data_IF_390518623823
#
_entry.id   IF_390518623823
#
_cell.length_a   1.000
_cell.length_b   1.000
_cell.length_c   1.000
_cell.angle_alpha   90.00
_cell.angle_beta   90.00
_cell.angle_gamma   90.00
#
_symmetry.space_group_name_H-M   'P 1'
#
loop_
_entity.id
_entity.type
_entity.pdbx_description
1 polymer ?
#
# COMPACT_ATOMS: atom_id res chain seq x y z
N UNK A 1 9.91 0.54 -1.90
CA UNK A 1 9.27 0.57 -3.20
C UNK A 1 9.98 2.16 -3.51
N UNK A 2 10.39 1.87 -5.25
CA UNK A 2 10.98 2.88 -5.65
C UNK A 2 9.89 3.36 -6.65
N UNK A 3 9.27 4.68 -7.37
CA UNK A 3 8.47 4.65 -8.35
C UNK A 3 9.21 5.76 -9.18
N UNK A 4 10.69 6.03 -8.80
CA UNK A 4 11.29 7.44 -10.02
C UNK A 4 10.61 8.45 -10.20
N UNK A 5 10.84 8.90 -11.17
CA UNK A 5 10.07 10.00 -12.02
C UNK A 5 8.56 9.80 -12.21
N UNK A 6 8.11 10.87 -10.69
CA UNK A 6 6.40 10.43 -10.74
C UNK A 6 5.96 11.80 -11.78
N UNK A 7 6.32 12.78 -12.88
CA UNK A 7 5.49 13.00 -13.66
C UNK A 7 5.45 12.05 -15.08
N UNK A 8 5.65 11.07 -14.99
CA UNK A 8 4.95 9.29 -15.53
C UNK A 8 3.51 9.48 -14.96
N UNK A 9 2.86 9.28 -15.85
CA UNK A 9 1.56 8.77 -15.68
C UNK A 9 1.70 7.28 -15.59
N UNK A 10 0.40 6.82 -14.85
CA UNK A 10 0.23 5.39 -14.42
C UNK A 10 1.30 4.34 -13.79
N UNK A 11 1.84 5.35 -13.16
CA UNK A 11 2.85 4.48 -12.45
C UNK A 11 2.73 3.17 -11.46
N UNK A 12 3.08 2.34 -11.46
CA UNK A 12 2.80 1.32 -10.36
C UNK A 12 4.06 0.54 -9.95
N UNK A 13 4.24 -0.29 -9.02
CA UNK A 13 5.38 -1.06 -8.30
C UNK A 13 4.35 -2.60 -7.45
N UNK A 14 5.10 -3.37 -8.05
CA UNK A 14 4.81 -4.96 -7.49
C UNK A 14 6.16 -5.57 -6.65
N UNK A 15 6.01 -6.03 -5.29
CA UNK A 15 7.05 -6.80 -4.99
C UNK A 15 6.65 -8.19 -4.26
N UNK A 16 7.23 -9.21 -4.50
CA UNK A 16 7.04 -10.09 -3.96
C UNK A 16 7.39 -10.09 -2.31
N UNK A 17 6.91 -10.49 -1.16
CA UNK A 17 7.56 -10.48 0.01
C UNK A 17 6.86 -11.77 0.66
N UNK A 18 8.11 -11.69 1.06
CA UNK A 18 8.57 -13.47 2.06
C UNK A 18 7.34 -13.32 3.13
N UNK A 19 6.85 -14.08 3.33
CA UNK A 19 5.94 -14.96 4.13
C UNK A 19 5.16 -16.12 4.55
N UNK A 20 6.07 -16.62 5.78
CA UNK A 20 5.83 -17.54 6.09
C UNK A 20 5.23 -17.75 8.00
N UNK A 21 3.66 -18.00 7.84
CA UNK A 21 2.52 -18.41 8.94
C UNK A 21 2.33 -19.28 8.80
N UNK A 22 2.69 -19.77 9.89
CA UNK A 22 1.92 -21.45 9.95
C UNK A 22 1.44 -22.18 10.84
N UNK A 23 0.41 -20.31 11.72
CA UNK A 23 -1.04 -20.61 12.32
C UNK A 23 -1.73 -19.51 11.73
N UNK A 24 -3.00 -19.37 11.99
CA UNK A 24 -4.10 -18.48 11.87
C UNK A 24 -3.51 -17.13 12.01
N UNK A 25 -3.90 -16.17 11.07
CA UNK A 25 -3.33 -14.65 11.32
C UNK A 25 -4.16 -13.42 10.88
N UNK A 26 -4.18 -12.35 11.62
CA UNK A 26 -4.74 -10.78 10.62
C UNK A 26 -3.30 -10.34 10.72
N UNK A 27 -3.76 -9.34 9.62
CA UNK A 27 -3.11 -8.37 9.14
C UNK A 27 -3.83 -7.13 9.04
N UNK A 28 -2.45 -6.03 9.56
CA UNK A 28 -3.05 -4.95 10.10
C UNK A 28 -2.36 -3.97 8.72
N UNK A 29 -2.43 -3.08 8.00
CA UNK A 29 -1.89 -2.07 7.40
C UNK A 29 -1.95 -1.22 7.09
N UNK A 30 -0.81 -0.09 8.00
CA UNK A 30 -1.05 1.33 8.14
C UNK A 30 -0.05 2.22 7.15
N UNK A 31 -1.19 3.11 6.74
CA UNK A 31 -0.10 4.19 6.16
C UNK A 31 -0.12 5.20 7.19
N UNK A 32 1.52 6.03 6.92
CA UNK A 32 1.83 7.12 8.04
C UNK A 32 0.90 8.40 7.38
N UNK A 33 0.50 8.88 6.11
CA UNK A 33 0.69 9.57 5.48
C UNK A 33 -1.02 9.75 4.59
N UNK A 34 -1.33 8.51 4.21
CA UNK A 34 -2.91 8.91 3.45
C UNK A 34 -2.33 8.72 2.12
N UNK A 35 -1.05 9.09 1.53
CA UNK A 35 -0.34 8.99 -0.05
C UNK A 35 1.30 9.24 0.23
N UNK A 36 1.80 9.34 -0.86
CA UNK A 36 3.23 9.97 -1.49
C UNK A 36 3.14 11.05 -1.15
N UNK A 37 3.44 12.33 0.16
CA UNK A 37 3.56 13.11 0.00
C UNK A 37 5.41 13.67 -0.30
N UNK A 38 5.38 15.27 -0.38
CA UNK A 38 6.19 15.97 -0.56
C UNK A 38 7.24 15.90 1.07
N UNK A 39 8.43 15.84 0.40
CA UNK A 39 8.92 15.56 2.17
C UNK A 39 9.54 16.61 2.90
N UNK A 40 9.25 17.87 2.43
CA UNK A 40 8.95 19.63 3.22
C UNK A 40 7.79 20.13 2.77
N UNK A 41 6.85 19.62 1.89
CA UNK A 41 6.23 20.42 1.75
C UNK A 41 4.68 19.46 1.77
N UNK A 42 4.02 18.73 2.20
CA UNK A 42 3.08 17.81 2.06
C UNK A 42 1.83 18.45 1.97
N UNK A 43 1.29 19.73 2.13
CA UNK A 43 -0.07 20.57 1.54
C UNK A 43 -0.06 21.10 0.34
N UNK A 44 1.29 21.06 -0.20
CA UNK A 44 1.35 21.18 -1.46
C UNK A 44 1.67 23.25 -1.31
N UNK A 45 2.45 23.92 -2.66
CA UNK A 45 2.75 25.19 -2.74
C UNK A 45 1.90 26.03 -4.13
N UNK A 46 0.67 26.71 -3.76
CA UNK A 46 -0.09 27.48 -5.13
C UNK A 46 -0.92 26.66 -5.24
N UNK A 47 -0.89 25.90 -6.71
CA UNK A 47 -1.62 25.61 -7.52
C UNK A 47 -1.00 23.89 -7.91
N UNK A 48 0.22 23.58 -6.65
CA UNK A 48 0.33 22.47 -6.74
C UNK A 48 0.24 21.56 -6.01
N UNK A 49 0.14 20.08 -6.28
CA UNK A 49 0.25 19.37 -4.79
C UNK A 49 1.24 18.84 -4.17
N UNK A 50 1.47 19.23 -2.88
CA UNK A 50 2.28 18.00 -2.06
C UNK A 50 2.13 16.11 -1.44
N UNK A 51 0.90 16.11 -2.90
CA UNK A 51 0.59 14.93 -2.26
C UNK A 51 -0.25 14.21 -3.30
N UNK A 52 0.31 12.77 -3.36
CA UNK A 52 0.12 11.89 -4.53
C UNK A 52 -0.58 10.59 -4.34
N UNK A 53 -2.46 10.30 -4.60
CA UNK A 53 -2.71 9.37 -3.78
C UNK A 53 -2.74 7.89 -4.50
N UNK A 54 -2.31 7.02 -3.68
CA UNK A 54 -2.20 5.33 -4.27
C UNK A 54 -3.57 4.65 -3.80
N UNK A 55 -3.33 3.49 -4.80
CA UNK A 55 -4.19 2.64 -3.98
C UNK A 55 -3.02 0.76 -4.08
N UNK A 56 -3.13 0.25 -2.71
CA UNK A 56 -2.34 -0.89 -2.47
C UNK A 56 -3.49 -1.94 -2.16
N UNK A 57 -2.90 -2.95 -3.53
CA UNK A 57 -3.22 -4.22 -3.32
C UNK A 57 -2.47 -5.32 -2.81
N UNK A 58 -2.57 -6.25 -2.03
CA UNK A 58 -2.10 -7.22 -1.40
C UNK A 58 -2.72 -8.48 -1.81
N UNK A 59 -2.44 -9.33 -2.17
CA UNK A 59 -2.30 -10.98 -2.73
C UNK A 59 -1.65 -12.03 -1.59
N UNK A 60 -2.22 -12.80 -1.29
CA UNK A 60 -1.73 -14.22 -0.92
C UNK A 60 -2.50 -15.26 -1.01
N UNK A 61 -1.87 -16.49 -1.18
CA UNK A 61 -2.22 -17.68 -1.26
C UNK A 61 -2.39 -17.97 0.02
N UNK A 62 -3.51 -18.83 0.67
CA UNK A 62 -3.62 -19.18 1.84
C UNK A 62 -3.94 -20.69 2.07
N UNK A 63 -4.00 -21.44 2.77
CA UNK A 63 -4.34 -23.16 3.13
C UNK A 63 -5.34 -23.19 4.23
N UNK A 64 -6.69 -23.18 3.82
CA UNK A 64 -7.68 -23.71 4.96
C UNK A 64 -9.11 -23.70 4.62
N UNK A 65 -9.97 -25.02 4.62
CA UNK A 65 -9.47 -26.25 4.06
C UNK A 65 -8.89 -26.36 3.04
N UNK A 66 -9.01 -26.08 1.98
CA UNK A 66 -7.98 -26.21 0.84
C UNK A 66 -7.29 -24.71 0.36
N UNK A 67 -6.44 -24.45 -0.85
CA UNK A 67 -6.07 -23.35 -0.91
C UNK A 67 -6.82 -22.36 -1.16
N UNK A 68 -6.47 -21.13 -1.23
CA UNK A 68 -7.60 -20.20 -1.59
C UNK A 68 -6.46 -18.47 -1.51
N UNK A 69 -7.00 -17.96 -2.47
CA UNK A 69 -5.91 -16.25 -2.66
C UNK A 69 -6.60 -15.69 -2.03
N UNK A 70 -6.44 -14.98 -1.02
CA UNK A 70 -6.82 -13.22 -0.51
C UNK A 70 -6.41 -12.32 -1.00
N UNK A 71 -7.57 -11.57 -1.72
CA UNK A 71 -7.04 -10.54 -2.07
C UNK A 71 -8.14 -9.08 -1.82
N UNK A 72 -7.36 -8.24 -1.70
CA UNK A 72 -7.55 -7.09 -0.86
C UNK A 72 -6.66 -5.68 -0.90
N UNK A 73 -7.66 -4.62 -1.37
CA UNK A 73 -6.91 -3.08 -2.17
C UNK A 73 -7.82 -2.35 -1.09
N UNK A 74 -6.85 -1.68 -0.86
CA UNK A 74 -7.12 -0.43 0.02
C UNK A 74 -6.53 1.41 -0.72
N UNK A 75 -7.49 2.17 -0.41
CA UNK A 75 -6.92 3.56 -1.26
C UNK A 75 -6.21 4.14 0.06
N UNK A 76 -5.13 4.96 -0.48
CA UNK A 76 -4.24 5.24 0.67
C UNK A 76 -5.06 6.08 1.94
N UNK A 77 -6.12 6.83 1.53
CA UNK A 77 -6.76 7.50 2.83
C UNK A 77 -7.30 6.61 3.80
N UNK A 78 -7.97 5.32 3.50
CA UNK A 78 -8.59 4.46 3.49
C UNK A 78 -7.09 3.72 4.68
N UNK A 79 -5.56 3.90 4.63
CA UNK A 79 -4.57 3.39 4.89
C UNK A 79 -4.37 3.99 6.47
N UNK A 80 -4.74 5.01 6.54
CA UNK A 80 -4.88 6.06 7.84
C UNK A 80 -5.13 6.08 8.95
N UNK A 81 -6.77 5.10 8.96
CA UNK A 81 -7.23 4.15 9.69
C UNK A 81 -6.80 3.01 10.37
N UNK A 82 -5.95 2.54 9.31
CA UNK A 82 -5.68 0.77 9.45
C UNK A 82 -6.78 0.27 8.29
N UNK A 83 -5.94 -1.02 7.65
CA UNK A 83 -7.15 -1.60 7.08
C UNK A 83 -6.33 -3.14 7.27
N UNK A 84 -7.75 -3.71 7.67
CA UNK A 84 -7.62 -5.23 8.12
C UNK A 84 -7.86 -6.51 7.47
N UNK A 85 -7.05 -7.57 7.31
CA UNK A 85 -7.25 -8.78 6.33
C UNK A 85 -7.65 -9.82 7.52
N UNK A 86 -8.18 -10.46 7.46
CA UNK A 86 -8.19 -12.52 8.14
C UNK A 86 -7.51 -13.43 7.13
N UNK A 87 -6.52 -13.99 7.61
CA UNK A 87 -6.40 -15.34 6.81
C UNK A 87 -7.26 -16.55 7.00
N UNK A 88 -8.55 -16.24 7.44
CA UNK A 88 -9.91 -16.74 7.29
C UNK A 88 -9.54 -18.42 8.21
N UNK A 89 -8.53 -18.23 9.43
CA UNK A 89 -8.36 -19.89 9.28
C UNK A 89 -7.25 -20.54 8.94
N UNK A 90 -6.65 -20.01 8.11
CA UNK A 90 -5.67 -19.85 6.94
C UNK A 90 -4.30 -19.91 7.27
N UNK A 91 -3.24 -20.75 6.86
CA UNK A 91 -2.13 -20.69 6.80
C UNK A 91 -1.37 -20.14 5.75
N UNK A 92 -0.19 -19.14 5.96
CA UNK A 92 0.54 -18.35 4.45
C UNK A 92 1.68 -19.32 4.25
N UNK A 93 2.00 -19.61 3.24
CA UNK A 93 3.81 -20.12 3.00
C UNK A 93 4.46 -20.45 2.18
N UNK A 94 3.68 -19.25 1.37
CA UNK A 94 3.84 -18.97 -0.54
C UNK A 94 4.34 -18.28 -0.68
N UNK A 95 4.48 -16.79 0.68
CA UNK A 95 4.64 -15.49 0.37
C UNK A 95 3.13 -14.87 -0.08
N UNK A 96 3.26 -13.46 -0.38
CA UNK A 96 2.41 -12.43 -0.45
C UNK A 96 3.11 -11.50 -1.56
N UNK A 97 2.08 -10.90 -2.24
CA UNK A 97 2.06 -9.76 -3.41
C UNK A 97 1.59 -9.07 -3.03
N UNK A 98 2.45 -7.97 -3.18
CA UNK A 98 2.30 -6.76 -2.61
C UNK A 98 2.39 -5.68 -3.81
N UNK A 99 1.21 -4.53 -4.30
CA UNK A 99 1.40 -3.88 -5.67
C UNK A 99 0.81 -2.47 -4.91
N UNK A 100 1.24 -1.94 -5.89
CA UNK A 100 1.06 -0.16 -5.58
C UNK A 100 0.88 0.69 -6.68
N UNK A 101 -0.44 1.26 -7.19
CA UNK A 101 -0.52 1.72 -8.08
C UNK A 101 -0.84 3.34 -7.78
N UNK A 102 0.19 4.11 -8.41
CA UNK A 102 -0.17 5.70 -8.28
C UNK A 102 -1.39 6.07 -8.35
N UNK A 103 -2.61 6.52 -8.04
CA UNK A 103 -3.25 7.80 -8.45
C UNK A 103 -2.80 8.86 -9.61
N UNK A 104 -4.04 9.86 -9.55
CA UNK A 104 -3.51 11.33 -10.22
C UNK A 104 -3.59 12.73 -8.79
N UNK A 105 -2.65 13.30 -9.11
CA UNK A 105 -2.58 14.34 -7.95
C UNK A 105 -3.81 15.08 -7.74
N UNK A 106 -4.29 15.43 -6.95
CA UNK A 106 -5.45 16.80 -6.45
C UNK A 106 -4.88 17.91 -6.92
N UNK A 107 -3.80 18.15 -7.39
CA UNK A 107 -3.60 20.11 -7.89
C UNK A 107 -3.80 20.14 -9.31
N UNK A 108 -4.21 21.63 -9.50
CA UNK A 108 -4.78 22.04 -10.80
C UNK A 108 -3.68 21.90 -11.80
N UNK A 109 -2.46 22.21 -11.28
CA UNK A 109 -0.84 22.18 -11.82
C UNK A 109 -0.23 21.13 -11.88
N UNK A 110 -0.79 19.31 -10.64
CA UNK A 110 0.00 18.63 -10.84
C UNK A 110 0.79 18.65 -9.57
N UNK A 111 1.87 18.20 -9.63
CA UNK A 111 3.32 17.73 -8.30
C UNK A 111 3.59 18.76 -7.89
N UNK A 112 4.13 19.03 -6.87
CA UNK A 112 4.89 20.11 -6.35
C UNK A 112 6.31 19.46 -6.83
N UNK A 113 7.46 20.31 -7.17
CA UNK A 113 8.75 19.69 -7.60
C UNK A 113 9.56 19.08 -6.59
N UNK A 114 10.26 18.01 -6.25
CA UNK A 114 10.90 17.61 -4.91
C UNK A 114 10.69 15.98 -4.90
N UNK A 115 11.23 15.84 -3.77
CA UNK A 115 10.82 14.47 -3.70
C UNK A 115 9.57 14.18 -2.56
N UNK A 116 9.15 13.08 -2.55
CA UNK A 116 7.71 12.52 -1.84
C UNK A 116 8.22 11.10 -1.17
N UNK A 117 7.63 10.55 0.05
CA UNK A 117 7.69 9.23 0.61
C UNK A 117 6.53 9.39 1.10
N UNK A 118 6.28 7.67 1.57
CA UNK A 118 5.40 7.38 2.00
C UNK A 118 5.69 5.96 3.16
N UNK A 119 5.33 5.70 4.36
CA UNK A 119 5.41 4.74 4.90
C UNK A 119 4.27 3.60 5.21
N UNK A 120 4.25 2.85 5.08
CA UNK A 120 3.25 1.72 5.18
C UNK A 120 3.70 0.54 6.07
N UNK A 121 3.30 0.43 7.51
CA UNK A 121 3.72 -0.51 8.03
C UNK A 121 2.25 -1.76 8.14
N UNK A 122 3.10 -2.95 7.93
CA UNK A 122 2.32 -3.49 7.74
C UNK A 122 2.67 -4.66 9.24
N UNK A 123 1.79 -5.27 10.06
CA UNK A 123 1.70 -5.52 11.32
C UNK A 123 0.41 -6.97 11.31
N UNK A 124 2.01 -8.18 11.46
CA UNK A 124 1.10 -9.35 11.45
C UNK A 124 1.00 -10.22 12.69
N UNK A 125 -0.11 -10.33 13.36
CA UNK A 125 -0.17 -10.87 14.57
C UNK A 125 -1.43 -12.37 14.42
N UNK A 126 -0.49 -13.64 15.29
CA UNK A 126 -1.70 -14.51 14.73
C UNK A 126 -2.97 -14.73 16.02
N UNK A 127 -3.91 -15.18 15.02
CA UNK A 127 -4.82 -15.22 15.80
C UNK A 127 -5.08 -16.39 17.14
#
# INVERSE_FOLDING_TARGET
>A
MDFGNLERRGLGAETQVALDCNVPFTMTIKGARGGLAHTTMPNGQGPYSGMLPYSLAVEMPVRFPAQQTISRSFNSRQLLSGGVISSNGGIATDGMRLSVDLGQPSGEAGLLAGDYSETITITVSPL
#
